data_IF_998897368126
#
_entry.id   IF_998897368126
#
_cell.length_a   1.000
_cell.length_b   1.000
_cell.length_c   1.000
_cell.angle_alpha   90.00
_cell.angle_beta   90.00
_cell.angle_gamma   90.00
#
_symmetry.space_group_name_H-M   'P 1'
#
loop_
_entity.id
_entity.type
_entity.pdbx_description
1 polymer ?
#
# COMPACT_ATOMS: atom_id res chain seq x y z
N UNK A 1 -26.49 2.74 8.29
CA UNK A 1 -25.40 2.33 7.29
C UNK A 1 -24.13 3.52 7.91
N UNK A 2 -23.03 2.24 8.31
CA UNK A 2 -22.41 2.38 9.01
C UNK A 2 -21.15 3.17 7.73
N UNK A 3 -20.30 4.11 7.91
CA UNK A 3 -19.17 4.62 7.65
C UNK A 3 -19.11 3.48 6.55
N UNK A 4 -18.65 3.24 4.89
CA UNK A 4 -18.13 2.32 4.23
C UNK A 4 -16.69 3.28 3.93
N UNK A 5 -15.02 2.66 4.03
CA UNK A 5 -14.43 3.15 3.93
C UNK A 5 -14.16 3.05 2.53
N UNK A 6 -12.97 4.23 2.04
CA UNK A 6 -12.48 4.27 0.54
C UNK A 6 -11.15 4.93 0.83
N UNK A 7 -10.37 3.34 0.72
CA UNK A 7 -8.19 3.77 0.16
C UNK A 7 -8.17 3.99 -0.88
N UNK A 8 -7.95 4.87 -1.93
CA UNK A 8 -7.79 5.39 -3.29
C UNK A 8 -5.86 4.82 -3.17
N UNK A 9 -5.79 4.21 -4.07
CA UNK A 9 -4.30 3.76 -4.64
C UNK A 9 -4.11 4.45 -5.63
N UNK A 10 -2.96 5.68 -6.02
CA UNK A 10 -2.53 6.60 -7.07
C UNK A 10 -0.89 6.52 -7.68
N UNK A 11 -1.05 6.58 -8.72
CA UNK A 11 0.45 7.37 -9.54
C UNK A 11 1.26 8.14 -9.36
N UNK A 12 0.74 8.80 -7.99
CA UNK A 12 0.91 10.29 -8.14
C UNK A 12 2.50 10.27 -8.05
N UNK A 13 3.29 11.57 -8.54
CA UNK A 13 4.49 12.27 -9.28
C UNK A 13 4.86 11.95 -10.47
N UNK A 14 6.33 11.98 -10.66
CA UNK A 14 6.82 11.96 -12.10
C UNK A 14 7.09 10.64 -12.74
N UNK A 15 6.94 10.66 -13.98
CA UNK A 15 6.76 9.00 -14.78
C UNK A 15 8.64 8.43 -14.48
N UNK A 16 9.10 7.45 -14.54
CA UNK A 16 10.62 6.82 -14.91
C UNK A 16 9.98 5.70 -15.91
N UNK A 17 11.70 5.39 -16.79
CA UNK A 17 11.55 4.13 -17.50
C UNK A 17 11.84 3.18 -16.78
N UNK A 18 11.35 2.12 -17.00
CA UNK A 18 10.75 0.93 -15.99
C UNK A 18 10.35 -0.69 -16.77
N UNK A 19 10.45 -1.22 -16.13
CA UNK A 19 9.43 -2.83 -16.36
C UNK A 19 7.68 -1.55 -15.57
N UNK A 20 6.95 -2.70 -16.00
CA UNK A 20 5.68 -2.85 -15.42
C UNK A 20 5.62 -3.05 -14.24
N UNK A 21 6.21 -3.96 -13.81
CA UNK A 21 6.40 -4.51 -12.44
C UNK A 21 6.76 -3.50 -11.26
N UNK A 22 8.21 -3.46 -12.07
CA UNK A 22 8.78 -2.35 -11.18
C UNK A 22 8.28 -1.02 -11.01
N UNK A 23 7.13 -0.42 -11.81
CA UNK A 23 6.79 1.01 -11.96
C UNK A 23 5.55 0.85 -10.65
N UNK A 24 5.13 -0.49 -10.99
CA UNK A 24 3.56 -0.92 -9.88
C UNK A 24 4.26 -0.38 -8.69
N UNK A 25 5.31 -1.21 -8.15
CA UNK A 25 5.76 -1.44 -7.24
C UNK A 25 6.41 -0.01 -6.55
N UNK A 26 6.99 0.81 -7.18
CA UNK A 26 7.30 1.99 -7.38
C UNK A 26 6.23 3.14 -6.96
N UNK A 27 5.05 3.22 -7.83
CA UNK A 27 3.84 4.03 -7.46
C UNK A 27 3.10 3.43 -6.11
N UNK A 28 3.58 2.05 -5.64
CA UNK A 28 2.64 1.55 -4.69
C UNK A 28 1.52 1.11 -4.63
N UNK A 29 0.64 0.61 -6.22
CA UNK A 29 -0.14 0.27 -6.86
C UNK A 29 -0.74 -1.33 -7.55
N UNK A 30 1.05 -2.03 -6.58
CA UNK A 30 1.22 -3.47 -7.04
C UNK A 30 0.12 -4.42 -6.10
N UNK A 31 -0.47 -5.71 -5.99
CA UNK A 31 -0.83 -6.36 -5.57
C UNK A 31 -0.41 -6.55 -3.75
N UNK A 32 0.77 -6.50 -3.51
CA UNK A 32 1.10 -5.89 -1.97
C UNK A 32 0.83 -5.29 -1.57
N UNK A 33 1.24 -4.14 -1.78
CA UNK A 33 0.11 -2.69 -1.36
C UNK A 33 -1.05 -2.77 -1.58
N UNK A 34 -1.88 -3.15 -2.56
CA UNK A 34 -2.95 -3.33 -2.34
C UNK A 34 -3.99 -4.13 -1.09
N UNK A 35 -2.95 -5.13 -0.59
CA UNK A 35 -3.25 -6.11 0.65
C UNK A 35 -2.71 -5.58 1.65
N UNK A 36 -2.38 -4.52 1.61
CA UNK A 36 -1.46 -3.76 3.33
C UNK A 36 -2.67 -2.38 3.45
N UNK A 37 -3.31 -2.13 2.48
CA UNK A 37 -4.27 -1.11 2.43
C UNK A 37 -5.40 -1.54 2.93
N UNK A 38 -5.80 -2.81 2.44
CA UNK A 38 -7.35 -3.68 3.08
C UNK A 38 -6.90 -4.38 4.36
N UNK A 39 -5.85 -4.64 5.15
CA UNK A 39 -5.83 -5.23 6.01
C UNK A 39 -5.61 -3.99 6.91
N UNK A 40 -4.93 -2.48 7.01
CA UNK A 40 -4.72 -1.56 7.54
C UNK A 40 -6.45 -0.87 7.71
N UNK A 41 -7.07 -0.94 6.56
CA UNK A 41 -8.51 -0.48 6.95
C UNK A 41 -9.32 -1.38 7.90
N UNK A 42 -9.42 -2.89 7.62
CA UNK A 42 -9.17 -3.88 8.91
C UNK A 42 -9.60 -3.45 10.13
N UNK A 43 -7.93 -3.43 10.41
CA UNK A 43 -7.44 -3.35 11.59
C UNK A 43 -7.65 -1.55 12.40
N UNK A 44 -7.57 -0.73 11.34
CA UNK A 44 -8.86 0.53 11.71
C UNK A 44 -9.88 0.58 12.11
N UNK A 45 -10.64 -0.69 11.92
CA UNK A 45 -12.25 -0.89 12.50
C UNK A 45 -12.06 -2.09 13.52
N UNK A 46 -10.83 -2.55 13.99
CA UNK A 46 -11.00 -3.37 15.19
C UNK A 46 -11.57 -4.90 14.62
N UNK A 47 -11.69 -5.04 13.22
CA UNK A 47 -11.67 -6.41 12.77
C UNK A 47 -10.54 -7.02 12.87
N UNK A 48 -9.43 -6.77 13.20
CA UNK A 48 -7.94 -7.29 12.87
C UNK A 48 -7.00 -6.78 13.58
N UNK A 49 -5.87 -7.65 14.03
CA UNK A 49 -4.74 -7.05 14.80
C UNK A 49 -4.01 -6.19 14.10
N UNK A 50 -3.50 -5.10 14.71
CA UNK A 50 -2.33 -4.34 13.56
C UNK A 50 -0.96 -5.46 13.00
N UNK A 51 -0.65 -6.27 13.72
CA UNK A 51 0.32 -7.27 13.94
C UNK A 51 0.13 -7.91 12.30
N UNK A 52 -1.36 -7.95 12.14
CA UNK A 52 -1.58 -9.01 10.19
C UNK A 52 -0.99 -8.44 9.80
N UNK A 53 -0.80 -6.36 9.84
CA UNK A 53 -0.75 -5.74 8.75
C UNK A 53 0.56 -5.58 8.68
N UNK A 54 1.84 -5.85 9.99
CA UNK A 54 3.02 -5.44 10.28
C UNK A 54 3.67 -7.01 9.26
N UNK A 55 3.09 -7.86 9.54
CA UNK A 55 3.73 -9.37 8.80
C UNK A 55 3.03 -9.10 7.55
N UNK A 56 2.50 -8.72 6.89
CA UNK A 56 2.05 -8.57 5.72
C UNK A 56 2.79 -7.95 5.28
N UNK A 57 3.38 -6.29 5.84
CA UNK A 57 4.37 -5.48 5.22
C UNK A 57 5.86 -6.58 5.40
N UNK A 58 5.84 -7.35 6.10
CA UNK A 58 7.55 -7.79 6.49
C UNK A 58 7.00 -8.86 5.09
N UNK A 59 5.98 -9.50 4.95
CA UNK A 59 6.42 -10.72 4.51
C UNK A 59 6.33 -10.41 2.79
N UNK A 60 5.78 -9.38 2.37
CA UNK A 60 5.94 -8.80 0.84
C UNK A 60 7.32 -8.07 0.63
N UNK A 61 8.22 -8.01 1.76
CA UNK A 61 8.78 -6.93 1.50
C UNK A 61 9.05 -5.49 1.37
N UNK A 62 8.33 -4.74 1.57
CA UNK A 62 7.53 -3.36 1.98
C UNK A 62 8.41 -2.72 2.37
N UNK A 63 9.33 -1.74 1.29
CA UNK A 63 9.84 -0.59 2.40
C UNK A 63 8.90 0.78 3.16
N UNK A 64 8.93 0.65 4.07
CA UNK A 64 7.34 1.27 4.69
C UNK A 64 8.49 2.99 4.49
N UNK A 65 9.88 2.81 4.77
CA UNK A 65 10.21 4.04 4.87
C UNK A 65 10.43 4.91 3.85
N UNK A 66 10.37 4.19 2.23
CA UNK A 66 10.44 4.86 1.46
C UNK A 66 10.25 6.06 1.02
N UNK A 67 10.74 7.47 0.02
CA UNK A 67 10.41 8.48 -0.12
C UNK A 67 9.33 7.97 -0.96
N UNK A 68 8.03 8.48 -0.71
CA UNK A 68 7.05 8.88 -1.87
C UNK A 68 6.99 9.30 -2.96
N UNK A 69 6.45 8.51 -3.73
CA UNK A 69 6.78 8.92 -5.47
C UNK A 69 6.14 10.03 -5.95
N UNK A 70 6.05 11.26 -5.10
CA UNK A 70 5.34 11.90 -5.48
C UNK A 70 6.59 13.06 -5.17
N UNK A 71 7.73 12.53 -4.14
CA UNK A 71 9.05 13.21 -4.69
C UNK A 71 9.92 13.26 -5.00
N UNK A 72 9.83 11.56 -5.64
CA UNK A 72 11.20 10.90 -5.85
C UNK A 72 11.64 11.53 -7.50
#
# INVERSE_FOLDING_TARGET
MGSRSFTPLGTDGMGRSDTREALRAHFEVDMPHIVVAVLNDLAATGAIDKSVVADAITRYGIDAESLSSLFA
#
